data_IF_684700545022
#
_entry.id   IF_684700545022
#
_cell.length_a   1.000
_cell.length_b   1.000
_cell.length_c   1.000
_cell.angle_alpha   90.00
_cell.angle_beta   90.00
_cell.angle_gamma   90.00
#
_symmetry.space_group_name_H-M   'P 1'
#
loop_
_entity.id
_entity.type
_entity.pdbx_description
1 polymer ?
#
# COMPACT_ATOMS: atom_id res chain seq x y z
N UNK A 1 3.42 -18.85 -1.64
CA UNK A 1 2.48 -19.30 -2.65
C UNK A 1 1.53 -19.53 -1.84
N UNK A 2 0.17 -18.36 -3.09
CA UNK A 2 -1.11 -18.13 -2.27
C UNK A 2 -2.23 -18.67 -3.18
N UNK A 3 -3.11 -18.61 -2.41
CA UNK A 3 -3.98 -19.35 -2.37
C UNK A 3 -5.67 -17.96 -2.91
N UNK A 4 -5.56 -16.86 -3.24
CA UNK A 4 -6.05 -15.85 -3.52
C UNK A 4 -5.39 -15.58 -4.82
N UNK A 5 -6.38 -14.62 -5.92
CA UNK A 5 -5.90 -13.42 -6.59
C UNK A 5 -5.92 -12.31 -5.80
N UNK A 6 -5.67 -11.24 -7.22
CA UNK A 6 -5.45 -10.21 -6.19
C UNK A 6 -6.92 -9.85 -6.02
N UNK A 7 -6.87 -9.75 -4.32
CA UNK A 7 -8.00 -9.35 -3.33
C UNK A 7 -8.94 -8.30 -3.82
N UNK A 8 -9.35 -8.04 -4.91
CA UNK A 8 -9.60 -7.28 -5.64
C UNK A 8 -11.16 -6.33 -5.26
N UNK A 9 -11.46 -7.30 -3.52
CA UNK A 9 -13.02 -7.40 -3.43
C UNK A 9 -13.82 -5.74 -2.90
N UNK A 10 -12.76 -5.57 -2.10
CA UNK A 10 -13.69 -4.27 -1.87
C UNK A 10 -13.64 -3.26 -2.86
N UNK A 11 -12.60 -3.70 -4.04
CA UNK A 11 -12.73 -2.35 -5.07
C UNK A 11 -13.76 -2.74 -6.28
N UNK A 12 -14.23 -4.16 -6.01
CA UNK A 12 -15.27 -4.38 -7.00
C UNK A 12 -16.27 -3.93 -6.30
N UNK A 13 -16.61 -4.62 -5.15
CA UNK A 13 -17.82 -3.81 -3.98
C UNK A 13 -18.26 -2.50 -4.23
N UNK A 14 -16.94 -1.57 -4.43
CA UNK A 14 -17.23 0.22 -4.20
C UNK A 14 -18.10 0.04 -5.39
N UNK A 15 -17.31 -0.39 -6.07
CA UNK A 15 -18.31 0.42 -7.78
C UNK A 15 -19.69 -0.36 -7.69
N UNK A 16 -19.96 -1.45 -7.43
CA UNK A 16 -20.72 -1.37 -7.45
C UNK A 16 -22.09 -0.57 -6.61
N UNK A 17 -21.61 -0.26 -5.58
CA UNK A 17 -22.32 0.35 -3.98
C UNK A 17 -22.18 2.31 -4.73
N UNK A 18 -21.30 2.26 -5.44
CA UNK A 18 -21.13 3.85 -5.45
C UNK A 18 -22.21 4.21 -6.73
N UNK A 19 -22.95 3.10 -7.67
CA UNK A 19 -23.93 3.39 -8.48
C UNK A 19 -25.37 3.74 -7.77
N UNK A 20 -25.23 3.41 -6.22
CA UNK A 20 -26.71 3.24 -5.85
C UNK A 20 -26.80 4.58 -4.56
N UNK A 21 -25.53 5.13 -3.87
CA UNK A 21 -25.60 6.16 -3.19
C UNK A 21 -25.16 7.40 -3.66
N UNK A 22 -26.25 8.73 -3.43
CA UNK A 22 -25.92 9.85 -3.41
C UNK A 22 -24.75 10.64 -2.39
N UNK A 23 -23.61 10.87 -2.72
CA UNK A 23 -22.25 11.06 -1.69
C UNK A 23 -23.11 12.37 -0.32
N UNK A 24 -22.09 11.80 0.69
CA UNK A 24 -22.81 13.05 2.06
C UNK A 24 -21.83 14.25 1.47
N UNK A 25 -22.18 15.09 1.84
CA UNK A 25 -21.70 16.43 1.16
C UNK A 25 -20.48 16.86 2.56
N UNK A 26 -19.74 16.18 3.05
CA UNK A 26 -18.17 16.23 3.64
C UNK A 26 -17.36 15.82 2.90
N UNK A 27 -16.59 16.43 2.09
CA UNK A 27 -15.43 16.62 1.62
C UNK A 27 -14.19 15.69 2.27
N UNK A 28 -14.27 15.61 3.17
CA UNK A 28 -13.22 15.29 3.85
C UNK A 28 -13.18 13.42 4.40
N UNK A 29 -14.55 13.10 4.32
CA UNK A 29 -15.18 11.74 4.31
C UNK A 29 -14.18 10.93 2.97
N UNK A 30 -13.21 9.83 3.65
CA UNK A 30 -12.79 9.05 2.89
C UNK A 30 -13.97 7.98 1.94
N UNK A 31 -13.49 7.77 0.63
CA UNK A 31 -14.67 6.55 0.25
C UNK A 31 -13.98 5.26 0.40
N UNK A 32 -14.89 4.07 0.56
CA UNK A 32 -14.65 2.83 0.38
C UNK A 32 -13.76 1.99 -0.54
N UNK A 33 -12.75 1.36 -1.18
CA UNK A 33 -11.94 1.27 0.33
C UNK A 33 -11.10 3.05 0.95
N UNK A 34 -10.77 2.12 2.02
CA UNK A 34 -9.48 3.34 2.78
C UNK A 34 -9.92 2.82 4.35
N UNK A 35 -8.28 3.28 4.82
CA UNK A 35 -8.42 2.99 6.31
C UNK A 35 -9.36 2.97 7.17
N UNK A 36 -9.85 1.78 8.18
CA UNK A 36 -11.22 2.16 8.71
C UNK A 36 -10.95 2.78 10.43
N UNK A 37 -9.56 3.15 10.51
CA UNK A 37 -9.55 4.03 11.10
C UNK A 37 -9.97 5.14 12.21
N UNK A 38 -9.55 5.75 10.72
CA UNK A 38 -9.48 7.41 10.37
C UNK A 38 -10.42 7.47 9.54
N UNK A 39 -11.90 7.65 8.78
CA UNK A 39 -12.61 7.71 7.43
C UNK A 39 -12.03 9.32 6.86
N UNK A 40 -10.88 9.64 7.13
CA UNK A 40 -10.30 10.93 6.31
C UNK A 40 -9.68 10.90 5.25
N UNK A 41 -10.17 11.85 4.02
CA UNK A 41 -9.58 11.87 2.63
C UNK A 41 -8.26 12.63 3.03
N UNK A 42 -7.20 11.87 2.87
CA UNK A 42 -5.81 12.63 2.99
C UNK A 42 -5.27 12.92 1.65
N UNK A 43 -6.15 12.16 0.40
CA UNK A 43 -5.75 12.89 -0.97
C UNK A 43 -6.45 14.18 -0.90
N UNK A 44 -7.59 13.97 -1.15
CA UNK A 44 -8.54 15.47 -0.89
C UNK A 44 -7.58 16.44 -0.20
N UNK A 45 -7.12 16.01 1.01
CA UNK A 45 -6.05 17.05 1.57
C UNK A 45 -4.93 17.40 0.77
N UNK A 46 -4.48 16.44 0.36
CA UNK A 46 -2.58 16.85 0.08
C UNK A 46 -3.23 17.91 -1.69
N UNK A 47 -4.28 17.75 -2.20
CA UNK A 47 -4.86 18.38 -3.79
C UNK A 47 -5.23 20.00 -3.15
N UNK A 48 -5.10 20.46 -1.98
CA UNK A 48 -5.23 21.54 -1.77
C UNK A 48 -4.75 22.35 -2.65
N UNK A 49 -4.75 24.09 -3.31
CA UNK A 49 -4.10 24.91 -3.54
C UNK A 49 -3.29 25.43 -2.33
N UNK A 50 -2.06 25.52 -2.59
CA UNK A 50 -1.35 25.91 -2.05
C UNK A 50 -0.41 25.33 -0.27
N UNK A 51 -0.63 23.89 -0.54
CA UNK A 51 -0.22 22.57 0.26
C UNK A 51 -2.03 22.10 1.45
N UNK A 52 -1.03 21.97 2.47
CA UNK A 52 -2.33 21.52 2.79
C UNK A 52 -2.83 22.66 4.47
N UNK A 53 -2.32 23.62 4.67
CA UNK A 53 -2.26 24.65 5.16
C UNK A 53 -1.07 25.99 5.12
N UNK A 54 -1.49 27.34 5.80
CA UNK A 54 -0.94 28.47 5.40
C UNK A 54 0.02 28.66 6.97
N UNK A 55 1.35 28.60 6.57
CA UNK A 55 2.09 29.28 7.82
C UNK A 55 1.70 30.51 8.42
N UNK A 56 1.54 30.79 10.06
CA UNK A 56 1.36 31.76 10.70
C UNK A 56 2.60 32.34 11.32
N UNK A 57 3.59 31.48 12.11
CA UNK A 57 4.78 31.53 11.65
C UNK A 57 5.91 31.00 11.01
N UNK A 58 6.36 31.32 10.23
CA UNK A 58 6.83 31.16 8.73
C UNK A 58 8.83 30.50 8.97
N UNK A 59 9.01 31.52 10.39
CA UNK A 59 10.42 31.03 10.61
C UNK A 59 10.58 30.26 12.13
N UNK A 60 9.31 29.61 12.21
CA UNK A 60 9.14 28.55 13.36
C UNK A 60 10.87 27.68 12.93
N UNK A 61 11.49 27.23 14.08
CA UNK A 61 12.26 26.21 14.03
C UNK A 61 11.87 24.75 14.04
N UNK A 62 11.67 23.81 13.02
CA UNK A 62 11.24 22.74 12.95
C UNK A 62 12.40 21.45 12.23
N UNK A 63 12.55 20.68 13.69
CA UNK A 63 13.37 19.47 13.47
C UNK A 63 12.79 18.11 13.05
N UNK A 64 13.07 17.48 11.72
CA UNK A 64 12.52 16.33 11.25
C UNK A 64 13.82 15.44 11.73
N UNK A 65 13.36 14.23 12.05
CA UNK A 65 14.72 12.84 11.97
C UNK A 65 13.85 11.96 11.18
N UNK A 66 14.85 11.76 10.00
CA UNK A 66 14.63 10.53 8.81
C UNK A 66 14.21 11.04 7.98
N UNK A 67 15.29 11.04 6.66
CA UNK A 67 14.35 11.13 5.46
C UNK A 67 14.04 9.79 4.35
N UNK A 68 13.18 9.05 5.77
CA UNK A 68 12.35 8.44 5.01
C UNK A 68 10.98 9.05 3.90
N UNK A 69 10.33 8.29 3.60
CA UNK A 69 8.35 8.73 2.97
C UNK A 69 7.92 9.67 3.84
N UNK A 70 7.97 9.54 5.15
CA UNK A 70 7.19 9.96 6.06
C UNK A 70 7.83 12.22 6.39
N UNK A 71 9.07 11.55 6.28
CA UNK A 71 9.99 12.81 6.90
C UNK A 71 9.97 13.50 5.62
N UNK A 72 10.35 13.37 4.90
CA UNK A 72 10.69 13.80 3.21
C UNK A 72 9.02 14.43 2.93
N UNK A 73 7.82 13.94 3.16
CA UNK A 73 6.75 14.17 3.09
C UNK A 73 6.30 15.75 3.51
N UNK A 74 6.54 15.11 5.04
CA UNK A 74 6.15 16.30 6.14
C UNK A 74 6.89 17.36 5.41
N UNK A 75 8.35 17.34 5.25
CA UNK A 75 9.22 18.65 4.95
C UNK A 75 9.05 19.22 4.24
N UNK A 76 8.33 18.54 2.70
CA UNK A 76 7.85 19.16 1.80
C UNK A 76 6.13 20.56 2.23
N UNK A 77 5.23 19.51 2.61
CA UNK A 77 4.52 19.91 2.80
C UNK A 77 4.59 21.02 3.86
N UNK A 78 5.38 21.13 4.98
CA UNK A 78 5.53 22.07 5.59
C UNK A 78 6.64 23.29 4.99
N UNK A 79 7.59 23.20 3.79
CA UNK A 79 7.61 24.00 2.87
C UNK A 79 7.04 24.79 2.00
N UNK A 80 5.79 23.77 1.53
CA UNK A 80 4.46 24.07 0.92
C UNK A 80 3.36 25.28 1.47
N UNK A 81 3.60 24.65 2.85
CA UNK A 81 2.43 25.63 4.12
C UNK A 81 3.28 27.09 3.91
N UNK A 82 4.78 27.37 3.89
CA UNK A 82 5.02 28.65 3.79
C UNK A 82 6.27 28.42 5.28
N UNK A 83 6.42 27.62 5.71
CA UNK A 83 8.08 27.44 6.75
C UNK A 83 9.27 27.72 5.95
N UNK A 84 9.98 28.08 6.90
CA UNK A 84 11.19 28.66 5.93
C UNK A 84 12.33 28.04 6.71
N UNK A 85 12.49 27.66 8.36
CA UNK A 85 13.34 27.14 8.93
C UNK A 85 12.90 25.52 9.45
N UNK A 86 13.31 24.51 8.49
CA UNK A 86 13.36 23.52 8.53
C UNK A 86 14.66 23.09 8.35
N UNK A 87 14.72 22.14 8.99
CA UNK A 87 16.23 21.19 9.45
C UNK A 87 15.67 19.88 9.16
N UNK A 88 16.01 18.98 8.43
CA UNK A 88 16.16 17.13 7.89
C UNK A 88 17.43 16.75 7.93
N UNK A 89 16.95 15.91 9.12
CA UNK A 89 18.58 14.98 9.71
C UNK A 89 18.26 13.48 8.84
N UNK A 90 18.91 13.26 8.75
CA UNK A 90 19.47 11.56 7.82
C UNK A 90 20.70 10.79 8.73
N UNK A 91 20.58 10.07 9.55
CA UNK A 91 21.92 9.00 9.45
C UNK A 91 22.62 8.83 7.98
N UNK A 92 21.87 8.15 7.42
CA UNK A 92 22.36 7.48 6.45
C UNK A 92 22.96 8.57 5.31
N UNK A 93 23.74 7.59 3.97
CA UNK A 93 23.79 7.99 2.79
C UNK A 93 23.35 8.27 1.71
N UNK A 94 21.73 7.91 2.37
CA UNK A 94 20.19 7.38 1.75
C UNK A 94 19.37 7.78 1.70
N UNK A 95 18.03 8.94 1.08
CA UNK A 95 17.56 9.28 1.40
C UNK A 95 16.02 7.69 1.10
N UNK A 96 14.61 7.99 1.20
CA UNK A 96 13.83 6.95 1.49
C UNK A 96 13.44 5.83 2.41
N UNK A 97 14.57 5.86 3.28
CA UNK A 97 14.09 4.74 4.41
C UNK A 97 13.84 3.46 3.85
N UNK A 98 12.82 2.94 4.30
CA UNK A 98 12.24 1.63 3.76
C UNK A 98 11.71 1.93 2.30
N UNK A 99 11.91 2.49 1.96
CA UNK A 99 11.79 2.73 0.40
C UNK A 99 13.24 2.78 -0.45
N UNK A 100 13.59 1.50 -0.75
CA UNK A 100 14.68 1.30 -1.23
C UNK A 100 15.16 0.11 -2.55
N UNK A 101 15.47 0.92 -3.48
CA UNK A 101 15.78 0.39 -4.56
C UNK A 101 16.77 0.00 -4.90
N UNK A 102 17.57 -0.67 -5.18
CA UNK A 102 19.35 -1.42 -5.48
C UNK A 102 19.19 -1.83 -6.72
N UNK A 103 20.42 -0.81 -7.07
CA UNK A 103 20.72 -1.06 -8.75
C UNK A 103 21.80 -1.36 -8.92
N UNK A 104 22.32 -2.45 -7.74
CA UNK A 104 23.56 -3.59 -7.85
C UNK A 104 24.86 -2.64 -7.34
N UNK A 105 25.84 -3.28 -7.92
CA UNK A 105 27.07 -2.76 -7.43
C UNK A 105 27.28 -0.97 -8.28
N UNK A 106 27.97 -0.47 -6.90
CA UNK A 106 27.97 1.13 -6.95
C UNK A 106 26.61 1.90 -7.38
N UNK A 107 25.50 1.49 -7.11
CA UNK A 107 24.25 2.30 -6.96
C UNK A 107 24.10 2.51 -8.79
N UNK A 108 24.78 2.28 -9.40
CA UNK A 108 24.41 2.65 -11.20
C UNK A 108 23.90 1.96 -11.64
N UNK A 109 22.56 2.28 -12.40
CA UNK A 109 21.81 1.85 -12.76
C UNK A 109 22.20 1.40 -15.14
N UNK A 110 23.70 0.13 -14.70
CA UNK A 110 23.84 -0.63 -15.81
C UNK A 110 22.79 -1.17 -16.97
N UNK A 111 22.46 -1.06 -17.80
CA UNK A 111 21.66 -1.14 -19.06
C UNK A 111 21.85 -2.75 -18.69
N UNK A 112 20.59 -3.56 -18.77
CA UNK A 112 20.98 -4.88 -18.32
C UNK A 112 20.74 -5.80 -17.22
N UNK A 113 20.62 -4.47 -16.35
CA UNK A 113 21.04 -5.05 -14.82
C UNK A 113 18.69 -4.35 -14.32
N UNK A 114 17.89 -5.01 -13.68
CA UNK A 114 16.82 -4.96 -13.79
C UNK A 114 16.73 -4.28 -12.15
N UNK A 115 16.40 -2.91 -11.73
CA UNK A 115 16.76 -2.78 -10.37
C UNK A 115 16.08 -3.66 -9.31
N UNK A 116 16.55 -4.01 -7.87
CA UNK A 116 16.38 -4.66 -6.94
C UNK A 116 14.97 -4.02 -6.35
N UNK A 117 14.08 -4.28 -5.41
CA UNK A 117 13.31 -3.08 -4.54
C UNK A 117 13.60 -4.27 -3.14
N UNK A 118 14.35 -3.75 -2.45
CA UNK A 118 15.10 -4.39 -1.08
C UNK A 118 14.03 -4.25 0.09
N UNK A 119 12.80 -3.56 0.31
CA UNK A 119 11.64 -2.94 0.97
C UNK A 119 10.62 -2.94 0.57
N UNK A 120 9.77 -1.76 0.65
CA UNK A 120 8.27 -1.68 -0.36
C UNK A 120 8.17 -2.32 -1.66
N UNK A 121 7.53 -2.64 -2.65
CA UNK A 121 7.58 -3.06 -4.04
C UNK A 121 6.58 -3.42 -4.40
N UNK A 122 5.40 -3.88 -4.16
CA UNK A 122 4.25 -3.48 -4.23
C UNK A 122 3.23 -2.22 -3.68
N UNK A 123 2.30 -1.28 -4.39
CA UNK A 123 1.70 -0.15 -3.89
C UNK A 123 0.72 -0.44 -4.06
N UNK A 124 -0.69 -0.25 -3.16
CA UNK A 124 -1.61 -0.12 -3.22
C UNK A 124 -2.20 1.60 -3.19
N UNK A 125 -2.91 1.48 -4.19
CA UNK A 125 -3.30 2.92 -4.83
C UNK A 125 -4.85 3.53 -4.01
N UNK A 126 -5.47 2.28 -3.44
CA UNK A 126 -7.03 2.20 -3.35
C UNK A 126 -7.71 3.04 -4.29
N UNK A 127 -7.77 2.43 -5.38
CA UNK A 127 -8.61 2.61 -6.53
C UNK A 127 -9.82 1.16 -6.94
N UNK A 128 -10.89 1.98 -7.05
CA UNK A 128 -11.81 0.81 -7.28
C UNK A 128 -11.42 0.10 -9.05
N UNK A 129 -12.00 -1.09 -9.40
CA UNK A 129 -11.76 -1.82 -10.12
C UNK A 129 -12.06 -1.47 -11.72
N UNK A 130 -13.05 -0.30 -11.79
CA UNK A 130 -13.53 0.39 -12.97
C UNK A 130 -12.68 1.99 -12.89
N UNK A 131 -11.71 2.30 -12.12
CA UNK A 131 -10.74 3.26 -12.45
C UNK A 131 -9.71 2.99 -12.70
N UNK A 132 -8.89 3.95 -13.01
CA UNK A 132 -7.27 4.08 -13.34
C UNK A 132 -6.21 4.03 -12.25
N UNK A 133 -5.49 3.59 -11.52
CA UNK A 133 -4.63 3.02 -10.60
C UNK A 133 -4.18 4.39 -10.18
N UNK A 134 -3.76 5.68 -10.57
CA UNK A 134 -3.56 6.75 -10.54
C UNK A 134 -4.76 8.20 -9.73
N UNK A 135 -5.86 7.31 -10.22
CA UNK A 135 -7.41 7.84 -9.62
C UNK A 135 -7.37 7.40 -8.07
N UNK A 136 -7.19 6.20 -7.62
CA UNK A 136 -7.49 5.64 -6.27
C UNK A 136 -6.94 6.94 -5.15
N UNK A 137 -7.79 6.16 -4.00
CA UNK A 137 -7.44 7.82 -2.71
C UNK A 137 -6.51 7.66 -1.86
N UNK A 138 -5.34 7.20 -2.24
CA UNK A 138 -4.37 7.27 -1.66
C UNK A 138 -3.40 7.74 -2.08
N UNK A 139 -2.12 8.58 -0.97
CA UNK A 139 -0.95 9.13 -0.97
C UNK A 139 -0.04 9.03 -1.68
N UNK A 140 0.14 7.63 -2.24
CA UNK A 140 0.87 7.15 -3.28
C UNK A 140 0.59 7.53 -4.92
N UNK A 141 -1.09 7.56 -4.85
CA UNK A 141 -1.28 7.83 -6.58
C UNK A 141 -1.41 9.01 -6.84
N UNK A 142 -1.53 10.13 -5.39
CA UNK A 142 -1.49 11.54 -5.76
C UNK A 142 0.05 11.51 -6.07
N UNK A 143 0.97 10.98 -5.29
CA UNK A 143 2.56 11.59 -5.61
C UNK A 143 2.93 10.57 -6.83
N UNK A 144 2.12 9.62 -7.33
CA UNK A 144 2.70 9.01 -8.70
C UNK A 144 2.53 9.75 -9.62
N UNK A 145 1.33 10.42 -9.37
CA UNK A 145 0.34 11.52 -10.42
C UNK A 145 1.15 12.88 -10.67
N UNK A 146 1.39 13.29 -9.28
CA UNK A 146 2.37 14.76 -9.28
C UNK A 146 3.83 14.47 -9.93
N UNK A 147 4.66 13.34 -9.77
CA UNK A 147 5.96 13.37 -9.85
C UNK A 147 5.89 12.12 -11.75
N UNK A 148 4.84 12.19 -12.41
CA UNK A 148 4.89 11.15 -13.85
C UNK A 148 5.67 9.74 -13.60
N UNK A 149 5.42 9.17 -11.72
CA UNK A 149 5.75 7.73 -11.61
C UNK A 149 5.07 7.06 -12.83
N UNK A 150 5.96 6.32 -13.33
CA UNK A 150 5.09 5.02 -14.16
C UNK A 150 5.00 3.87 -13.41
N UNK A 151 4.19 3.31 -13.87
CA UNK A 151 3.49 1.76 -12.90
C UNK A 151 3.03 1.16 -13.57
N UNK A 152 3.13 -0.38 -13.36
CA UNK A 152 2.43 -1.69 -13.85
C UNK A 152 1.81 -2.32 -12.44
N UNK A 153 0.81 -3.30 -12.82
CA UNK A 153 0.42 -4.11 -11.86
C UNK A 153 1.65 -4.96 -11.41
N UNK A 154 1.26 -5.50 -10.07
CA UNK A 154 2.45 -5.90 -9.51
C UNK A 154 1.82 -7.69 -9.87
N UNK A 155 2.76 -8.48 -10.39
CA UNK A 155 2.85 -9.89 -10.43
C UNK A 155 2.44 -11.08 -9.46
N UNK A 156 1.39 -10.53 -8.64
CA UNK A 156 1.01 -11.27 -7.48
C UNK A 156 0.78 -12.51 -7.68
N UNK A 157 1.15 -13.50 -6.78
CA UNK A 157 0.71 -14.78 -7.46
C UNK A 157 -1.05 -15.26 -7.30
N UNK A 158 -1.32 -16.03 -8.38
CA UNK A 158 -2.97 -15.94 -8.84
C UNK A 158 -3.48 -15.04 -9.79
N UNK A 159 -3.21 -13.78 -10.03
CA UNK A 159 -3.21 -12.50 -10.43
C UNK A 159 -3.23 -12.97 -11.95
N UNK A 160 -4.12 -11.97 -12.81
CA UNK A 160 -3.89 -11.99 -14.24
C UNK A 160 -2.72 -11.32 -15.02
N UNK A 161 -1.69 -10.73 -14.16
CA UNK A 161 -1.01 -10.13 -14.59
C UNK A 161 0.52 -11.73 -14.28
N UNK A 162 0.14 -12.57 -13.75
CA UNK A 162 1.22 -13.48 -14.03
C UNK A 162 0.31 -15.11 -15.42
N UNK A 163 1.28 -15.80 -15.69
CA UNK A 163 0.95 -16.69 -16.44
C UNK A 163 0.32 -17.98 -15.54
N UNK A 164 0.89 -17.94 -14.42
CA UNK A 164 0.45 -19.55 -13.37
C UNK A 164 1.16 -19.26 -12.60
N UNK A 165 0.67 -19.80 -11.43
CA UNK A 165 1.61 -20.01 -10.28
C UNK A 165 1.52 -21.39 -9.76
N UNK A 166 3.01 -21.80 -9.11
CA UNK A 166 2.90 -22.76 -8.78
C UNK A 166 2.90 -23.09 -7.14
N UNK A 167 1.98 -24.24 -6.96
CA UNK A 167 1.92 -24.11 -5.84
C UNK A 167 2.56 -25.76 -5.05
N UNK A 168 3.37 -25.25 -4.16
CA UNK A 168 4.37 -27.00 -3.03
C UNK A 168 4.31 -26.74 -2.33
N UNK A 169 3.51 -27.80 -1.37
CA UNK A 169 2.67 -27.69 0.29
C UNK A 169 3.52 -29.08 0.62
N UNK A 170 4.04 -29.28 1.67
CA UNK A 170 4.06 -30.67 2.59
C UNK A 170 4.56 -31.37 1.57
N UNK A 171 5.72 -31.13 0.93
CA UNK A 171 6.65 -31.80 -0.29
C UNK A 171 5.67 -32.60 -1.40
N UNK A 172 4.37 -31.47 -1.48
CA UNK A 172 4.09 -32.24 -2.66
C UNK A 172 2.48 -33.09 -2.38
N UNK A 173 2.66 -33.45 -1.00
CA UNK A 173 1.66 -34.36 -0.56
C UNK A 173 0.08 -33.93 -0.45
N UNK A 174 -0.46 -32.81 -1.27
CA UNK A 174 -1.63 -32.20 -0.71
C UNK A 174 -2.69 -33.02 -1.36
N UNK A 175 -4.18 -33.61 -0.81
CA UNK A 175 -4.90 -33.92 -0.99
C UNK A 175 -4.91 -35.74 -1.64
N UNK A 176 -4.38 -36.02 -0.01
CA UNK A 176 -3.39 -37.40 -0.60
C UNK A 176 -2.59 -38.24 -1.90
N UNK A 177 -2.10 -37.33 -2.42
CA UNK A 177 -1.41 -38.20 -3.49
C UNK A 177 -0.79 -38.88 -3.14
N UNK A 178 -0.51 -40.02 -3.37
CA UNK A 178 0.87 -40.79 -3.66
C UNK A 178 2.10 -40.08 -3.57
N UNK A 179 2.12 -39.72 -4.83
CA UNK A 179 3.08 -39.11 -5.51
C UNK A 179 3.25 -37.54 -5.29
N UNK A 180 4.95 -36.87 -4.62
CA UNK A 180 5.02 -35.43 -4.48
C UNK A 180 4.25 -34.88 -6.12
N UNK A 181 3.50 -33.71 -6.02
CA UNK A 181 2.89 -33.01 -7.01
C UNK A 181 3.30 -31.54 -6.60
N UNK A 182 3.64 -30.59 -7.75
CA UNK A 182 3.75 -29.18 -7.76
C UNK A 182 2.35 -29.04 -8.57
N UNK A 183 1.25 -28.16 -7.39
CA UNK A 183 0.09 -28.10 -8.28
C UNK A 183 0.46 -26.20 -9.42
N UNK A 184 -0.31 -26.49 -10.40
CA UNK A 184 -0.08 -25.22 -11.29
C UNK A 184 -1.55 -25.05 -11.07
N UNK A 185 -1.76 -23.61 -10.47
CA UNK A 185 -3.00 -22.42 -10.75
C UNK A 185 -2.86 -21.63 -12.38
N UNK A 186 -3.61 -21.95 -12.79
CA UNK A 186 -3.92 -20.59 -14.32
C UNK A 186 -5.10 -19.74 -13.73
N UNK A 187 -4.87 -18.67 -13.63
CA UNK A 187 -5.83 -17.65 -13.20
C UNK A 187 -5.86 -16.53 -14.43
N UNK A 188 -6.11 -16.80 -15.17
CA UNK A 188 -6.21 -15.58 -16.47
C UNK A 188 -6.61 -14.88 -16.36
N UNK A 189 -7.87 -14.92 -15.51
CA UNK A 189 -9.29 -14.51 -15.41
C UNK A 189 -9.22 -13.37 -14.19
N UNK A 190 -8.40 -14.18 -13.32
CA UNK A 190 -8.53 -13.51 -11.94
C UNK A 190 -9.44 -14.02 -11.00
N UNK A 191 -10.50 -15.04 -11.91
CA UNK A 191 -11.30 -15.57 -11.21
C UNK A 191 -11.39 -17.01 -10.25
N UNK A 192 -10.52 -17.61 -11.34
CA UNK A 192 -10.52 -19.23 -10.89
C UNK A 192 -10.18 -19.44 -9.97
N UNK A 193 -10.73 -20.05 -8.90
CA UNK A 193 -10.59 -20.76 -8.03
C UNK A 193 -9.21 -21.82 -7.63
N UNK A 194 -8.06 -21.56 -6.80
CA UNK A 194 -6.99 -22.74 -7.17
C UNK A 194 -7.05 -23.86 -6.82
N UNK A 195 -6.33 -24.60 -7.56
CA UNK A 195 -6.47 -26.12 -7.79
C UNK A 195 -6.62 -26.49 -6.57
N UNK A 196 -6.98 -28.04 -7.13
CA UNK A 196 -6.99 -28.82 -5.16
C UNK A 196 -8.46 -28.89 -4.45
N UNK A 197 -8.55 -29.45 -3.41
CA UNK A 197 -9.59 -29.79 -2.54
C UNK A 197 -9.48 -29.06 -1.60
N UNK A 198 -8.03 -29.38 -1.07
CA UNK A 198 -7.87 -28.44 0.35
C UNK A 198 -7.84 -27.41 -0.04
N UNK A 199 -7.09 -26.67 -0.87
CA UNK A 199 -6.90 -25.59 -0.84
C UNK A 199 -8.03 -24.53 -1.95
N UNK A 200 -9.23 -25.45 -2.36
CA UNK A 200 -10.43 -25.05 -2.57
C UNK A 200 -11.31 -25.01 -1.41
N UNK A 201 -10.96 -25.86 -0.34
CA UNK A 201 -11.64 -25.27 0.55
C UNK A 201 -11.50 -24.31 1.51
N UNK A 202 -10.08 -24.37 1.54
CA UNK A 202 -9.72 -23.15 2.43
C UNK A 202 -10.04 -21.83 1.94
N UNK A 203 -9.68 -22.09 0.37
CA UNK A 203 -10.27 -20.34 0.23
C UNK A 203 -11.93 -20.30 -0.32
N UNK A 204 -12.71 -21.13 0.03
CA UNK A 204 -14.27 -20.95 0.01
C UNK A 204 -14.59 -20.10 1.64
N UNK A 205 -13.71 -20.65 2.80
CA UNK A 205 -14.24 -20.28 4.18
C UNK A 205 -13.65 -19.26 4.16
N UNK A 206 -12.87 -18.39 3.71
CA UNK A 206 -11.50 -17.11 3.68
C UNK A 206 -13.00 -16.52 2.88
N UNK A 207 -13.13 -16.94 1.81
CA UNK A 207 -13.91 -15.85 0.80
C UNK A 207 -15.00 -15.49 1.73
N UNK A 208 -16.18 -16.64 1.74
CA UNK A 208 -17.34 -16.28 2.53
C UNK A 208 -17.19 -15.52 3.63
N UNK A 209 -16.21 -15.69 4.64
CA UNK A 209 -15.43 -14.52 5.97
C UNK A 209 -15.39 -13.23 5.36
N UNK A 210 -14.76 -12.80 3.98
CA UNK A 210 -13.99 -11.75 3.47
C UNK A 210 -15.30 -10.88 2.49
N UNK A 211 -16.08 -11.32 2.03
CA UNK A 211 -17.39 -11.40 1.43
C UNK A 211 -18.43 -10.80 2.39
N UNK A 212 -18.70 -11.07 3.54
CA UNK A 212 -19.63 -11.08 4.37
C UNK A 212 -19.08 -9.45 5.22
N UNK A 213 -18.30 -9.28 5.58
CA UNK A 213 -17.52 -8.37 6.03
C UNK A 213 -17.45 -7.03 5.39
N UNK A 214 -16.89 -7.45 4.08
CA UNK A 214 -16.94 -6.43 2.95
C UNK A 214 -17.82 -5.79 2.60
N UNK A 215 -19.03 -6.52 2.52
CA UNK A 215 -20.22 -6.05 2.26
C UNK A 215 -20.88 -5.57 3.37
N UNK A 216 -20.68 -6.31 4.57
CA UNK A 216 -21.29 -5.04 5.60
C UNK A 216 -20.66 -3.69 5.69
N UNK A 217 -19.44 -3.84 5.62
CA UNK A 217 -18.89 -2.84 6.01
C UNK A 217 -19.10 -1.28 4.81
N UNK A 218 -18.38 -2.00 3.45
CA UNK A 218 -18.78 -1.07 2.28
C UNK A 218 -20.07 -0.51 2.52
N UNK A 219 -21.07 -0.78 3.30
CA UNK A 219 -22.36 -0.15 3.30
C UNK A 219 -22.65 1.00 4.55
N UNK A 220 -21.32 1.05 5.57
CA UNK A 220 -21.33 2.04 6.17
C UNK A 220 -20.18 3.06 5.84
N UNK A 221 -19.40 2.16 5.50
CA UNK A 221 -17.88 3.19 5.10
C UNK A 221 -18.47 4.69 4.96
N UNK A 222 -17.53 5.73 5.69
CA UNK A 222 -18.22 7.05 5.36
C UNK A 222 -19.50 7.70 5.90
N UNK A 223 -20.56 6.51 6.48
CA UNK A 223 -22.10 7.15 7.30
C UNK A 223 -21.06 8.10 8.51
N UNK A 224 -22.47 8.54 8.53
CA UNK A 224 -22.86 9.14 10.15
C UNK A 224 -22.27 7.41 11.13
N UNK A 225 -22.63 6.57 10.86
CA UNK A 225 -22.99 5.87 11.69
C UNK A 225 -20.97 4.90 11.56
N UNK A 226 -20.44 5.36 11.08
CA UNK A 226 -18.95 4.58 10.65
C UNK A 226 -18.27 4.39 11.86
N UNK A 227 -17.95 5.27 12.78
CA UNK A 227 -17.38 5.07 13.82
C UNK A 227 -17.98 4.98 14.84
N UNK A 228 -19.29 4.67 15.16
CA UNK A 228 -20.05 3.59 15.98
C UNK A 228 -19.92 1.71 15.59
N UNK A 229 -20.01 1.62 14.24
CA UNK A 229 -19.54 0.75 13.44
C UNK A 229 -18.46 0.03 13.78
N UNK A 230 -17.44 0.96 13.85
CA UNK A 230 -16.08 0.54 13.55
C UNK A 230 -15.49 0.08 15.28
N UNK A 231 -15.91 0.73 16.09
CA UNK A 231 -15.42 0.68 17.55
C UNK A 231 -16.41 -0.70 18.12
N UNK A 232 -17.48 -0.82 17.32
CA UNK A 232 -18.04 -2.36 17.91
C UNK A 232 -17.02 -3.04 17.12
N UNK A 233 -16.70 -3.13 16.06
CA UNK A 233 -15.39 -4.42 15.14
C UNK A 233 -14.32 -4.05 15.79
N UNK A 234 -13.67 -3.14 16.76
CA UNK A 234 -12.42 -2.82 17.15
C UNK A 234 -12.86 -4.20 18.70
N UNK A 235 -13.92 -3.15 19.54
CA UNK A 235 -14.60 -4.32 20.53
C UNK A 235 -14.36 -6.09 20.52
N UNK A 236 -15.00 -6.03 19.41
CA UNK A 236 -15.35 -7.84 19.05
C UNK A 236 -13.42 -8.56 19.08
N UNK A 237 -13.13 -7.52 17.86
CA UNK A 237 -11.22 -8.29 17.54
C UNK A 237 -10.43 -7.64 18.52
N UNK A 238 -10.56 -7.12 19.23
CA UNK A 238 -9.24 -6.57 19.28
C UNK A 238 -8.67 -7.18 20.59
N UNK A 239 -8.86 -8.42 21.11
CA UNK A 239 -8.65 -9.27 21.89
C UNK A 239 -8.33 -10.56 21.18
N UNK A 240 -8.33 -10.67 19.78
CA UNK A 240 -8.24 -12.28 19.21
C UNK A 240 -7.22 -11.99 18.46
N UNK A 241 -6.47 -13.10 18.65
CA UNK A 241 -4.98 -13.17 17.84
C UNK A 241 -5.60 -13.71 16.32
N UNK A 242 -4.84 -13.05 15.04
CA UNK A 242 -5.52 -13.45 14.00
C UNK A 242 -5.36 -15.04 13.61
N UNK A 243 -4.56 -15.86 14.42
CA UNK A 243 -4.94 -17.17 14.52
C UNK A 243 -5.88 -17.94 14.62
N UNK A 244 -6.28 -17.30 15.92
CA UNK A 244 -7.88 -17.72 16.56
C UNK A 244 -9.23 -17.02 15.88
N UNK A 245 -9.15 -15.62 14.73
CA UNK A 245 -10.17 -15.69 14.20
C UNK A 245 -9.67 -16.67 12.84
N UNK A 246 -9.17 -17.11 12.51
CA UNK A 246 -8.97 -18.17 11.33
C UNK A 246 -10.24 -19.65 12.02
N UNK A 247 -9.54 -19.72 13.17
CA UNK A 247 -10.71 -21.18 13.90
C UNK A 247 -11.76 -20.85 14.25
N UNK A 248 -12.02 -19.23 15.21
CA UNK A 248 -13.11 -19.02 15.23
C UNK A 248 -14.52 -19.47 14.19
N UNK A 249 -15.75 -20.16 15.08
CA UNK A 249 -16.68 -20.81 14.20
C UNK A 249 -17.10 -19.32 13.20
N UNK A 250 -17.73 -19.77 12.03
CA UNK A 250 -18.06 -19.12 10.92
C UNK A 250 -19.84 -18.47 11.20
N UNK A 251 -20.13 -17.54 10.96
CA UNK A 251 -21.51 -17.15 11.23
C UNK A 251 -22.39 -17.04 10.22
N UNK A 252 -23.35 -17.53 9.74
CA UNK A 252 -24.36 -17.81 8.64
C UNK A 252 -24.98 -16.67 8.14
N UNK A 253 -25.32 -15.57 9.11
CA UNK A 253 -25.74 -14.01 9.20
C UNK A 253 -25.03 -13.01 10.07
N UNK A 254 -25.01 -11.93 9.17
CA UNK A 254 -24.37 -10.54 10.27
C UNK A 254 -26.24 -10.26 10.31
N UNK A 255 -25.51 -9.75 11.64
CA UNK A 255 -26.61 -9.10 12.33
C UNK A 255 -26.47 -7.36 12.79
N UNK A 256 -27.78 -6.74 12.21
CA UNK A 256 -27.63 -4.87 12.70
C UNK A 256 -27.51 -4.52 14.04
N UNK A 257 -27.62 -5.97 15.35
CA UNK A 257 -27.80 -5.98 16.79
C UNK A 257 -26.40 -6.41 16.87
N UNK A 258 -25.42 -6.33 16.31
CA UNK A 258 -23.80 -7.00 16.81
C UNK A 258 -23.04 -6.57 15.49
N UNK A 259 -23.00 -5.17 14.79
CA UNK A 259 -22.83 -4.75 14.17
C UNK A 259 -21.16 -4.61 13.55
N UNK A 260 -20.06 -5.34 14.57
CA UNK A 260 -19.10 -5.44 14.80
C UNK A 260 -18.60 -6.93 14.76
N UNK A 261 -19.37 -8.14 14.68
CA UNK A 261 -19.50 -9.59 14.39
C UNK A 261 -19.45 -10.05 13.41
N UNK A 262 -18.33 -9.99 12.85
CA UNK A 262 -19.00 -10.81 11.75
C UNK A 262 -18.41 -12.38 11.73
N UNK A 263 -18.28 -12.72 13.01
CA UNK A 263 -17.94 -14.32 13.12
C UNK A 263 -16.49 -14.29 12.86
N UNK A 264 -16.25 -15.96 12.72
CA UNK A 264 -14.61 -16.06 12.22
C UNK A 264 -14.59 -16.83 10.83
N UNK A 265 -13.44 -17.58 10.43
CA UNK A 265 -13.14 -18.23 9.22
C UNK A 265 -13.52 -19.77 9.28
N UNK A 266 -13.52 -20.24 10.47
CA UNK A 266 -14.79 -21.69 10.77
C UNK A 266 -13.24 -22.87 9.99
N UNK A 267 -11.92 -22.38 10.42
CA UNK A 267 -11.19 -23.60 9.48
C UNK A 267 -10.76 -25.05 10.96
N UNK A 268 -10.52 -25.70 9.85
CA UNK A 268 -10.15 -26.69 10.78
C UNK A 268 -8.45 -26.33 11.36
N UNK A 269 -7.90 -27.30 12.48
CA UNK A 269 -6.11 -26.86 12.80
C UNK A 269 -5.32 -27.51 10.94
N UNK A 270 -5.94 -28.51 10.36
CA UNK A 270 -5.53 -29.16 9.51
C UNK A 270 -5.59 -27.91 8.01
N UNK A 271 -6.83 -27.07 8.05
CA UNK A 271 -7.09 -25.81 6.86
C UNK A 271 -6.44 -24.83 7.57
N UNK A 272 -6.36 -24.17 8.60
CA UNK A 272 -5.45 -23.56 9.17
C UNK A 272 -3.89 -23.16 8.92
N UNK A 273 -3.57 -24.83 8.85
CA UNK A 273 -2.05 -24.66 8.83
C UNK A 273 -1.85 -24.77 7.15
N UNK A 274 -2.32 -25.01 6.32
CA UNK A 274 -2.72 -24.77 5.16
C UNK A 274 -2.75 -23.23 4.51
N UNK A 275 -3.22 -22.45 5.19
CA UNK A 275 -3.52 -21.32 5.28
C UNK A 275 -2.70 -20.37 5.74
N UNK A 276 -1.72 -20.59 6.81
CA UNK A 276 -0.33 -20.35 7.05
C UNK A 276 0.30 -19.81 6.29
N UNK A 277 0.26 -21.09 5.63
CA UNK A 277 1.57 -20.98 4.39
C UNK A 277 1.09 -19.96 3.07
N UNK A 278 0.14 -20.24 3.03
CA UNK A 278 -0.15 -19.69 1.67
C UNK A 278 -1.40 -18.71 1.46
N UNK A 279 -2.03 -17.98 2.70
CA UNK A 279 -2.44 -16.99 2.92
C UNK A 279 -3.47 -16.54 2.08
N UNK A 280 -3.59 -15.15 1.59
CA UNK A 280 -5.17 -14.80 1.13
C UNK A 280 -4.85 -13.89 -0.36
N UNK A 281 -3.67 -14.17 -1.08
CA UNK A 281 -3.43 -13.86 -2.32
C UNK A 281 -2.11 -13.08 -2.44
N UNK A 282 -1.59 -12.68 -1.46
CA UNK A 282 -0.65 -12.18 -1.54
C UNK A 282 0.91 -12.47 -0.79
N UNK A 283 0.67 -13.73 -0.44
CA UNK A 283 1.97 -14.35 0.17
C UNK A 283 1.31 -15.59 1.53
N UNK A 284 2.38 -15.87 2.29
CA UNK A 284 2.26 -16.35 3.37
C UNK A 284 1.70 -15.69 4.39
N UNK A 285 0.81 -15.53 5.73
CA UNK A 285 0.21 -15.03 6.64
C UNK A 285 0.75 -15.68 7.96
N UNK A 286 1.37 -16.52 7.95
CA UNK A 286 1.72 -17.22 9.36
C UNK A 286 2.91 -16.12 9.82
N UNK A 287 3.43 -15.06 9.28
CA UNK A 287 4.19 -14.36 10.24
C UNK A 287 3.11 -13.39 10.75
N UNK A 288 1.79 -13.28 10.75
CA UNK A 288 0.68 -12.42 11.04
C UNK A 288 -0.42 -13.35 12.44
N UNK A 289 -0.02 -14.31 12.26
CA UNK A 289 -1.20 -15.28 13.13
C UNK A 289 -1.24 -14.75 14.71
N UNK A 290 -0.05 -14.10 15.00
CA UNK A 290 0.65 -14.15 16.01
C UNK A 290 -0.43 -12.54 16.80
N UNK A 291 -0.37 -11.71 15.41
CA UNK A 291 -0.80 -10.52 15.82
C UNK A 291 -2.63 -10.53 16.02
N UNK A 292 -2.94 -9.57 16.77
CA UNK A 292 -4.52 -8.80 16.89
C UNK A 292 -4.82 -9.30 15.64
N UNK A 293 -6.30 -9.48 15.26
CA UNK A 293 -7.10 -9.87 14.25
C UNK A 293 -7.36 -8.04 13.63
N UNK A 294 -7.04 -7.48 14.29
CA UNK A 294 -7.50 -6.17 13.59
C UNK A 294 -6.50 -5.76 12.84
N UNK A 295 -5.22 -5.92 12.86
CA UNK A 295 -4.53 -6.14 11.57
C UNK A 295 -4.92 -6.51 10.09
N UNK A 296 -5.19 -7.56 10.29
CA UNK A 296 -5.66 -8.13 8.81
C UNK A 296 -7.12 -7.71 8.54
N UNK A 297 -7.94 -7.24 9.35
CA UNK A 297 -9.06 -6.72 9.36
C UNK A 297 -8.81 -5.63 8.46
N UNK A 298 -8.38 -4.87 9.27
CA UNK A 298 -7.96 -3.01 8.89
C UNK A 298 -7.56 -3.47 7.31
N UNK A 299 -6.63 -4.38 6.68
CA UNK A 299 -5.78 -4.76 5.40
C UNK A 299 -7.14 -5.31 4.75
N UNK A 300 -8.10 -5.74 4.93
CA UNK A 300 -8.84 -6.03 4.04
C UNK A 300 -10.28 -5.39 3.91
N UNK A 301 -10.24 -4.82 5.10
CA UNK A 301 -11.19 -3.68 4.74
C UNK A 301 -10.77 -2.26 3.77
N UNK A 302 -9.55 -1.65 3.86
CA UNK A 302 -8.91 -0.52 3.26
C UNK A 302 -8.36 -1.08 1.40
N UNK A 303 -8.54 -2.16 1.57
CA UNK A 303 -8.27 -3.22 0.22
C UNK A 303 -6.66 -3.10 -0.56
N UNK A 304 -6.04 -3.23 1.27
CA UNK A 304 -4.26 -3.42 1.10
C UNK A 304 -3.69 -4.12 -0.31
N UNK A 305 -4.18 -5.16 -0.44
CA UNK A 305 -4.23 -6.39 -1.34
C UNK A 305 -5.00 -5.90 -2.48
N UNK A 306 -5.55 -5.47 -2.90
CA UNK A 306 -6.07 -4.81 -4.24
C UNK A 306 -5.20 -4.07 -5.06
N UNK A 307 -5.07 -4.20 -6.58
CA UNK A 307 -5.14 -3.52 -7.63
C UNK A 307 -3.40 -2.83 -7.23
N UNK A 308 -2.70 -4.24 -6.60
CA UNK A 308 -1.22 -3.62 -6.30
C UNK A 308 -0.68 -3.25 -7.79
N UNK A 309 0.44 -2.00 -7.26
CA UNK A 309 1.22 -1.36 -8.50
C UNK A 309 2.53 -1.89 -7.97
N UNK A 310 3.30 -2.02 -9.03
CA UNK A 310 4.76 -1.94 -9.52
C UNK A 310 5.35 -0.56 -9.83
N UNK A 311 6.33 0.07 -9.59
CA UNK A 311 6.86 1.29 -9.34
C UNK A 311 8.09 1.40 -10.29
N UNK A 312 7.96 2.00 -11.47
CA UNK A 312 9.01 1.82 -12.65
C UNK A 312 10.05 2.70 -11.92
N UNK A 313 9.28 3.86 -11.76
CA UNK A 313 10.23 5.02 -11.27
C UNK A 313 9.55 6.32 -12.44
N UNK A 314 10.08 7.36 -12.30
CA UNK A 314 10.24 8.64 -13.56
C UNK A 314 10.82 8.45 -14.66
N UNK A 315 10.27 7.17 -15.55
CA UNK A 315 11.26 6.48 -16.67
C UNK A 315 9.86 6.69 -17.95
N UNK A 316 10.64 6.66 -18.88
CA UNK A 316 10.12 7.02 -20.45
C UNK A 316 9.19 5.08 -20.57
N UNK A 317 8.68 5.00 -21.79
CA UNK A 317 8.13 4.13 -22.31
C UNK A 317 9.28 2.61 -22.48
N UNK A 318 10.24 2.79 -22.40
CA UNK A 318 11.75 2.24 -22.83
C UNK A 318 12.26 2.15 -20.83
N UNK A 319 11.85 2.32 -19.81
CA UNK A 319 12.21 2.19 -18.42
C UNK A 319 13.63 3.04 -18.51
N UNK A 320 13.76 4.08 -19.12
CA UNK A 320 15.19 5.16 -19.04
C UNK A 320 14.45 6.18 -18.40
N UNK A 321 14.99 6.66 -17.14
CA UNK A 321 15.19 7.84 -16.41
C UNK A 321 14.54 8.75 -17.65
N UNK A 322 13.90 9.50 -17.20
CA UNK A 322 13.72 10.72 -17.88
C UNK A 322 14.39 11.89 -16.92
N UNK A 323 14.32 13.15 -18.18
CA UNK A 323 15.35 14.61 -17.93
C UNK A 323 14.44 15.04 -16.45
N UNK A 324 15.51 14.66 -15.79
CA UNK A 324 15.07 14.86 -14.21
C UNK A 324 16.19 15.65 -12.99
N UNK A 325 16.17 16.91 -12.01
CA UNK A 325 16.87 17.59 -11.70
C UNK A 325 17.93 16.43 -10.54
N UNK A 326 18.98 16.60 -11.03
CA UNK A 326 20.58 16.27 -10.39
C UNK A 326 20.69 14.38 -10.93
N UNK A 327 19.86 14.58 -11.74
CA UNK A 327 19.72 12.87 -11.92
C UNK A 327 21.75 12.88 -12.77
N UNK A 328 21.95 13.39 -13.37
CA UNK A 328 23.37 13.79 -14.48
C UNK A 328 24.08 14.49 -13.15
N UNK A 329 24.10 14.91 -11.87
CA UNK A 329 25.13 15.42 -11.26
C UNK A 329 25.80 14.25 -10.52
N UNK A 330 27.09 14.73 -10.61
CA UNK A 330 28.59 14.09 -9.84
C UNK A 330 28.14 13.26 -9.11
N UNK A 331 27.70 14.23 -7.85
CA UNK A 331 27.71 13.99 -6.33
C UNK A 331 26.34 15.22 -6.10
N UNK A 332 25.75 14.71 -5.04
CA UNK A 332 24.89 15.85 -3.92
C UNK A 332 25.29 15.72 -3.04
N UNK A 333 25.34 16.77 -2.51
CA UNK A 333 26.23 17.26 -0.80
C UNK A 333 24.72 18.32 -0.55
N UNK A 334 24.57 17.55 1.20
CA UNK A 334 24.06 18.17 2.19
C UNK A 334 24.39 19.52 2.47
N UNK A 335 23.88 20.08 3.78
CA UNK A 335 24.21 21.41 3.99
C UNK A 335 24.97 21.50 4.50
N UNK A 336 26.40 20.87 4.98
CA UNK A 336 27.14 20.30 5.52
C UNK A 336 28.38 20.45 4.95
N UNK A 337 28.09 20.16 3.50
CA UNK A 337 28.64 19.65 2.32
C UNK A 337 29.42 18.05 2.38
N UNK A 338 28.46 17.60 2.86
CA UNK A 338 29.08 15.90 2.81
C UNK A 338 28.16 15.35 2.06
N UNK A 339 28.46 14.48 0.88
CA UNK A 339 27.81 13.85 0.28
C UNK A 339 27.44 12.23 0.39
N UNK A 340 26.14 12.54 -0.12
CA UNK A 340 25.57 11.36 -0.46
C UNK A 340 24.94 10.94 -1.56
N UNK A 341 24.26 10.03 -1.83
CA UNK A 341 23.11 9.25 -2.63
C UNK A 341 22.85 9.91 -3.53
N UNK A 342 23.45 10.52 -5.37
CA UNK A 342 22.22 11.55 -6.65
C UNK A 342 21.18 10.36 -6.63
N UNK A 343 20.06 11.19 -7.11
CA UNK A 343 18.97 10.52 -7.31
C UNK A 343 19.51 9.84 -8.82
N UNK A 344 18.73 8.67 -8.71
CA UNK A 344 18.46 7.98 -9.97
C UNK A 344 16.78 7.67 -10.65
N UNK A 345 15.83 7.99 -9.96
CA UNK A 345 13.96 8.28 -10.54
C UNK A 345 14.23 6.91 -11.14
N UNK A 346 14.41 5.84 -10.37
CA UNK A 346 14.18 4.44 -11.11
C UNK A 346 13.66 3.27 -9.93
N UNK A 347 12.49 3.15 -9.74
CA UNK A 347 11.77 1.75 -9.19
C UNK A 347 11.22 3.25 -8.14
N UNK A 348 10.82 2.12 -6.83
CA UNK A 348 10.16 2.93 -6.05
C UNK A 348 10.51 3.86 -5.21
N UNK A 349 11.91 3.65 -5.08
CA UNK A 349 13.36 4.95 -4.82
C UNK A 349 12.85 5.92 -5.01
N UNK A 350 12.39 6.30 -6.38
CA UNK A 350 12.06 7.75 -7.35
C UNK A 350 11.21 8.26 -6.25
N UNK A 351 10.02 8.00 -5.62
CA UNK A 351 9.10 9.17 -4.59
C UNK A 351 9.87 9.74 -3.99
N UNK A 352 11.27 8.64 -3.30
CA UNK A 352 12.00 9.52 -2.32
C UNK A 352 12.92 10.87 -2.71
N UNK A 353 13.02 10.27 -3.77
CA UNK A 353 13.84 11.50 -4.82
C UNK A 353 13.12 12.09 -5.15
N UNK A 354 12.14 12.27 -5.54
CA UNK A 354 11.13 13.21 -6.49
C UNK A 354 10.64 13.99 -5.07
N UNK A 355 10.08 13.49 -4.13
CA UNK A 355 10.37 14.23 -2.78
C UNK A 355 10.94 15.33 -2.70
N UNK A 356 12.19 15.05 -2.55
CA UNK A 356 13.48 16.18 -2.05
C UNK A 356 13.94 17.01 -3.23
N UNK A 357 13.80 16.36 -4.63
CA UNK A 357 14.70 17.46 -5.45
C UNK A 357 13.75 17.87 -6.56
N UNK A 358 12.20 17.13 -6.29
CA UNK A 358 11.59 17.58 -7.65
C UNK A 358 10.63 19.43 -6.88
N UNK A 359 10.88 20.56 -7.23
CA UNK A 359 10.41 21.60 -7.42
C UNK A 359 8.82 21.12 -6.96
N UNK A 360 8.43 21.82 -5.74
CA UNK A 360 6.42 22.12 -6.30
C UNK A 360 6.11 23.10 -6.82
N UNK A 361 5.10 23.23 -7.14
CA UNK A 361 4.65 24.30 -8.09
C UNK A 361 4.88 26.19 -7.21
N UNK A 362 4.05 25.81 -6.53
CA UNK A 362 3.92 26.60 -5.20
C UNK A 362 5.23 27.80 -4.74
N UNK A 363 6.10 26.33 -4.77
CA UNK A 363 7.82 26.84 -3.94
C UNK A 363 8.64 27.79 -5.10
N UNK A 364 9.23 28.52 -4.86
CA UNK A 364 10.22 28.82 -5.30
C UNK A 364 11.51 28.09 -5.90
N UNK A 365 11.99 27.01 -4.95
CA UNK A 365 13.30 26.06 -5.04
C UNK A 365 12.85 24.73 -4.17
N UNK A 366 13.40 23.58 -5.04
CA UNK A 366 13.00 22.50 -4.82
C UNK A 366 13.18 22.32 -2.90
N UNK A 367 12.57 20.94 -2.16
CA UNK A 367 12.93 21.03 -0.63
C UNK A 367 14.62 20.85 -0.42
N UNK A 368 14.73 20.08 -1.43
CA UNK A 368 16.63 20.23 -1.45
C UNK A 368 17.01 21.79 -1.24
N UNK A 369 17.44 22.28 -2.61
CA UNK A 369 17.57 23.38 -2.74
C UNK A 369 17.49 24.55 -1.54
N UNK A 370 16.25 24.59 -1.16
CA UNK A 370 15.81 25.11 -0.12
C UNK A 370 16.61 24.80 1.21
N UNK A 371 16.87 23.89 1.52
CA UNK A 371 17.54 23.13 2.65
C UNK A 371 18.71 23.72 2.62
N UNK A 372 19.50 22.84 1.74
CA UNK A 372 21.00 23.80 1.36
C UNK A 372 21.31 25.38 1.46
N UNK A 373 20.37 25.71 0.67
CA UNK A 373 20.68 27.82 0.74
C UNK A 373 20.17 28.18 2.20
N UNK A 374 19.01 27.31 3.20
CA UNK A 374 19.15 28.19 4.54
C UNK A 374 20.05 27.93 5.22
N UNK A 375 21.06 26.75 5.24
CA UNK A 375 22.66 26.87 5.75
C UNK A 375 23.54 27.67 5.40
N UNK A 376 23.14 28.08 4.44
CA UNK A 376 24.36 29.27 3.90
C UNK A 376 24.52 30.69 4.39
N UNK A 377 22.93 31.27 5.23
CA UNK A 377 22.96 32.31 5.74
C UNK A 377 23.19 32.38 7.16
N UNK A 378 23.88 30.94 7.87
CA UNK A 378 24.03 31.65 9.20
C UNK A 378 25.77 30.85 9.04
#
# INVERSE_FOLDING_TARGET
>A
MTIGSNFNYPADIAQQLHRKKRSTPNKWRAVFPNPPDLCFDYRELMEQINGVAKATAPHHKICIIGAGITGLTTARELYRCGFTNITLLEKSKRVGGRHLTALGHNNTNTIGRPPFEMGAMRMPFFNTSNEPPKNGRSLMAYYATQFELRHSDFPNPGSPAVRSTGIYLREGSIDDNSEPTMLVWKNTDGKTAPPGQTLGKVFAKWKTFAERMTLSVAEHYGSEQWEDMWASIVKKYERISFRDLVKMPSIDRWSQNDPGNFGGMGMTAQESAVFYSIGIGDGSWGAFYDVCSLYPLRTAIFGFSSHLQLIHGRVDAHGNPMASPYLNAKKVLDSRGLSFNKPNYVGLGSLAESLLFIKAEETPLSLYEHLVKAAQVY
#
